data_IF_114304838161
#
_entry.id   IF_114304838161
#
_cell.length_a   1.000
_cell.length_b   1.000
_cell.length_c   1.000
_cell.angle_alpha   90.00
_cell.angle_beta   90.00
_cell.angle_gamma   90.00
#
_symmetry.space_group_name_H-M   'P 1'
#
loop_
_entity.id
_entity.type
_entity.pdbx_description
1 polymer ?
#
# COMPACT_ATOMS: atom_id res chain seq x y z
N UNK A 1 -2.76 -22.34 -18.04
CA UNK A 1 -3.38 -20.59 -17.52
C UNK A 1 -4.78 -20.77 -16.97
N UNK A 2 -5.71 -22.07 -16.85
CA UNK A 2 -6.65 -22.00 -16.62
C UNK A 2 -6.50 -23.05 -15.53
N UNK A 3 -5.82 -23.32 -14.76
CA UNK A 3 -5.32 -23.90 -13.34
C UNK A 3 -4.66 -23.28 -12.74
N UNK A 4 -3.81 -21.88 -13.00
CA UNK A 4 -3.56 -20.81 -11.98
C UNK A 4 -5.10 -20.58 -11.88
N UNK A 5 -5.71 -19.90 -12.72
CA UNK A 5 -7.12 -19.21 -12.38
C UNK A 5 -7.96 -19.71 -11.30
N UNK A 6 -7.77 -20.94 -11.45
CA UNK A 6 -8.93 -21.99 -10.79
C UNK A 6 -8.22 -22.11 -9.18
N UNK A 7 -6.60 -21.96 -9.39
CA UNK A 7 -6.04 -21.81 -7.83
C UNK A 7 -6.30 -20.46 -6.70
N UNK A 8 -6.32 -19.54 -7.81
CA UNK A 8 -6.20 -18.32 -7.26
C UNK A 8 -7.89 -18.23 -7.17
N UNK A 9 -8.80 -18.57 -7.63
CA UNK A 9 -10.42 -18.18 -7.43
C UNK A 9 -10.61 -19.25 -5.82
N UNK A 10 -9.25 -20.29 -5.38
CA UNK A 10 -9.83 -20.72 -3.77
C UNK A 10 -9.57 -19.58 -3.22
N UNK A 11 -10.33 -19.62 -1.86
CA UNK A 11 -10.85 -18.19 -1.20
C UNK A 11 -8.92 -17.98 -0.30
N UNK A 12 -8.36 -19.20 -0.03
CA UNK A 12 -7.40 -19.29 1.08
C UNK A 12 -5.83 -18.91 0.10
N UNK A 13 -5.98 -19.05 -1.08
CA UNK A 13 -4.45 -19.02 -2.38
C UNK A 13 -4.74 -17.32 -2.75
N UNK A 14 -6.45 -16.93 -2.91
CA UNK A 14 -6.65 -15.50 -3.60
C UNK A 14 -6.13 -14.82 -2.00
N UNK A 15 -6.46 -15.23 -1.12
CA UNK A 15 -6.22 -13.63 -0.26
C UNK A 15 -4.90 -14.14 0.26
N UNK A 16 -3.69 -15.12 0.42
CA UNK A 16 -2.30 -15.30 0.44
C UNK A 16 -1.97 -14.11 -0.89
N UNK A 17 -2.31 -14.60 -1.67
CA UNK A 17 -1.96 -13.51 -3.11
C UNK A 17 -1.90 -12.19 -3.24
N UNK A 18 -3.30 -11.63 -2.50
CA UNK A 18 -3.44 -10.49 -2.59
C UNK A 18 -2.09 -9.93 -1.32
N UNK A 19 -2.21 -10.97 -0.37
CA UNK A 19 -1.38 -10.47 0.88
C UNK A 19 -0.04 -9.81 0.43
N UNK A 20 0.72 -10.92 -0.29
CA UNK A 20 2.07 -10.99 -0.49
C UNK A 20 2.18 -9.85 -1.93
N UNK A 21 0.97 -9.43 -2.72
CA UNK A 21 1.30 -9.17 -3.67
C UNK A 21 1.05 -7.54 -3.14
N UNK A 22 0.37 -7.19 -1.86
CA UNK A 22 0.35 -5.72 -1.38
C UNK A 22 1.23 -5.59 -0.29
N UNK A 23 2.38 -6.43 -0.13
CA UNK A 23 3.81 -6.41 0.45
C UNK A 23 4.55 -5.79 -0.46
N UNK A 24 4.94 -6.54 -1.22
CA UNK A 24 5.82 -6.42 -2.80
C UNK A 24 5.51 -5.08 -3.41
N UNK A 25 3.98 -4.56 -3.71
CA UNK A 25 3.94 -3.15 -3.84
C UNK A 25 4.59 -2.49 -3.20
N UNK A 26 3.96 -2.12 -1.77
CA UNK A 26 4.46 -1.30 -0.93
C UNK A 26 6.04 -0.97 -0.56
N UNK A 27 6.50 -2.32 -1.66
CA UNK A 27 8.26 -2.27 -0.71
C UNK A 27 8.87 -1.65 -2.01
N UNK A 28 8.74 -2.76 -3.49
CA UNK A 28 9.17 -2.75 -4.27
C UNK A 28 9.09 -1.77 -5.62
N UNK A 29 7.76 -2.13 -6.19
CA UNK A 29 6.73 -1.13 -6.84
C UNK A 29 6.10 -0.35 -6.88
N UNK A 30 6.21 0.82 -7.64
CA UNK A 30 4.91 1.47 -7.53
C UNK A 30 3.69 1.13 -8.58
N UNK A 31 3.90 -0.09 -8.74
CA UNK A 31 2.24 -0.84 -9.10
C UNK A 31 1.49 -1.17 -8.10
N UNK A 32 -0.07 -0.77 -8.45
CA UNK A 32 -0.86 -0.79 -7.44
C UNK A 32 -1.31 -2.17 -7.16
N UNK A 33 -1.36 -2.55 -5.85
CA UNK A 33 -2.13 -4.39 -5.76
C UNK A 33 -3.44 -4.20 -5.79
N UNK A 34 -4.17 -2.90 -6.49
CA UNK A 34 -5.85 -2.87 -6.64
C UNK A 34 -5.99 -3.99 -7.82
N UNK A 35 -5.10 -4.51 -8.91
CA UNK A 35 -5.93 -5.28 -10.02
C UNK A 35 -5.94 -6.90 -9.25
N UNK A 36 -5.30 -6.79 -8.32
CA UNK A 36 -5.00 -7.85 -7.41
C UNK A 36 -6.23 -8.05 -6.16
N UNK A 37 -6.25 -7.34 -5.50
CA UNK A 37 -7.71 -6.93 -4.85
C UNK A 37 -9.11 -7.26 -5.39
N UNK A 38 -8.73 -6.19 -6.63
CA UNK A 38 -10.38 -5.92 -7.70
C UNK A 38 -10.65 -7.70 -8.26
N UNK A 39 -9.39 -8.14 -8.72
CA UNK A 39 -9.69 -9.81 -9.18
C UNK A 39 -10.39 -10.55 -8.16
N UNK A 40 -9.60 -10.50 -7.15
CA UNK A 40 -10.04 -11.55 -6.16
C UNK A 40 -11.59 -11.41 -5.62
N UNK A 41 -12.00 -9.91 -5.63
CA UNK A 41 -13.33 -10.08 -5.12
C UNK A 41 -14.29 -10.08 -6.09
N UNK A 42 -13.78 -9.60 -7.59
CA UNK A 42 -14.61 -9.82 -8.86
C UNK A 42 -14.71 -11.63 -9.12
N UNK A 43 -14.46 -12.35 -8.92
CA UNK A 43 -14.25 -13.66 -8.38
C UNK A 43 -15.24 -14.43 -7.31
N UNK A 44 -14.86 -13.74 -6.41
CA UNK A 44 -15.63 -13.65 -5.03
C UNK A 44 -16.10 -12.45 -4.41
N UNK A 45 -17.16 -12.35 -4.19
CA UNK A 45 -18.00 -11.05 -3.67
C UNK A 45 -18.35 -11.15 -1.98
N UNK A 46 -18.07 -11.74 -1.97
CA UNK A 46 -18.29 -12.34 -0.62
C UNK A 46 -17.02 -11.86 0.34
N UNK A 47 -16.05 -11.38 -0.76
CA UNK A 47 -14.70 -11.98 0.55
C UNK A 47 -14.17 -9.91 0.25
N UNK A 48 -15.07 -9.59 -0.04
CA UNK A 48 -14.36 -8.17 -0.42
C UNK A 48 -14.22 -7.58 0.77
N UNK A 49 -14.37 -7.34 1.90
CA UNK A 49 -14.14 -6.82 3.20
C UNK A 49 -12.69 -7.71 3.50
N UNK A 50 -12.74 -8.88 3.51
CA UNK A 50 -11.61 -9.74 3.78
C UNK A 50 -10.45 -9.56 2.87
N UNK A 51 -10.70 -9.44 1.63
CA UNK A 51 -9.48 -8.88 0.75
C UNK A 51 -9.28 -7.38 0.79
N UNK A 52 -9.92 -6.67 0.97
CA UNK A 52 -9.51 -4.92 1.69
C UNK A 52 -8.50 -5.41 2.97
N UNK A 53 -9.10 -6.02 3.69
CA UNK A 53 -8.17 -5.98 5.00
C UNK A 53 -6.87 -6.61 5.01
N UNK A 54 -6.84 -7.51 4.45
CA UNK A 54 -5.52 -8.79 3.84
C UNK A 54 -4.95 -7.54 3.18
N UNK A 55 -5.19 -6.97 2.12
CA UNK A 55 -4.38 -6.17 1.12
C UNK A 55 -3.85 -4.61 2.14
N UNK A 56 -4.73 -4.40 2.91
CA UNK A 56 -4.14 -3.29 3.83
C UNK A 56 -3.45 -3.51 4.76
N UNK A 57 -3.83 -4.39 5.83
CA UNK A 57 -2.77 -5.22 6.26
C UNK A 57 -1.09 -5.54 5.83
N UNK A 58 -1.32 -6.08 4.26
CA UNK A 58 -0.09 -6.71 3.53
C UNK A 58 0.33 -5.08 3.00
N UNK A 59 -0.09 -4.34 2.50
CA UNK A 59 0.60 -2.76 1.89
C UNK A 59 1.21 -1.98 3.28
N UNK A 60 0.13 -1.85 4.44
CA UNK A 60 1.02 -1.30 5.98
C UNK A 60 2.33 -2.14 6.24
N UNK A 61 2.33 -3.09 6.34
CA UNK A 61 3.71 -3.82 6.54
C UNK A 61 4.62 -3.33 5.72
N UNK A 62 3.88 -3.32 4.40
CA UNK A 62 5.13 -2.84 3.19
C UNK A 62 5.58 -1.43 3.61
N UNK A 63 4.68 -0.98 4.04
CA UNK A 63 5.18 0.89 4.30
C UNK A 63 6.01 0.75 5.31
N UNK A 64 5.96 0.01 6.50
CA UNK A 64 6.30 0.09 7.99
C UNK A 64 7.90 -0.75 7.38
N UNK A 65 7.67 -1.47 6.24
CA UNK A 65 9.25 -1.90 6.13
C UNK A 65 10.24 -0.49 5.77
N UNK A 66 9.37 0.06 4.42
CA UNK A 66 9.90 1.49 3.66
C UNK A 66 10.30 2.17 4.91
N UNK A 67 9.60 2.54 6.06
CA UNK A 67 10.15 3.36 6.82
C UNK A 67 10.96 3.03 7.65
N UNK A 68 10.95 2.15 7.82
CA UNK A 68 12.59 1.30 8.35
C UNK A 68 13.74 1.10 7.50
N UNK A 69 13.52 1.01 6.50
CA UNK A 69 14.42 1.49 5.34
C UNK A 69 14.96 2.95 5.25
N UNK A 70 14.26 4.22 5.27
CA UNK A 70 14.31 5.32 4.99
C UNK A 70 15.54 5.96 6.96
N UNK A 71 14.75 4.97 8.02
CA UNK A 71 15.53 5.83 9.23
C UNK A 71 16.72 5.04 8.81
N UNK A 72 16.94 4.15 8.35
CA UNK A 72 18.17 3.42 8.11
C UNK A 72 19.14 4.32 7.37
N UNK A 73 18.49 4.44 6.77
CA UNK A 73 19.07 5.39 5.22
C UNK A 73 19.71 6.70 5.85
N UNK A 74 19.10 7.36 6.84
CA UNK A 74 19.70 8.59 7.12
C UNK A 74 21.02 8.66 8.08
N UNK A 75 21.70 7.67 8.62
CA UNK A 75 22.63 7.27 8.47
C UNK A 75 23.78 7.32 7.83
N UNK A 76 23.03 6.58 6.80
CA UNK A 76 24.24 6.85 5.01
C UNK A 76 23.98 8.31 4.53
N UNK A 77 22.91 9.08 4.57
CA UNK A 77 22.66 9.58 4.25
C UNK A 77 23.31 11.08 4.80
N UNK A 78 23.45 11.46 6.14
CA UNK A 78 24.45 12.12 6.80
C UNK A 78 25.71 12.16 6.33
N UNK A 79 26.27 10.83 5.63
CA UNK A 79 27.55 10.51 5.14
C UNK A 79 27.41 10.82 3.71
N UNK A 80 26.68 10.77 3.30
CA UNK A 80 26.79 11.28 1.98
C UNK A 80 26.24 12.86 0.96
N UNK A 81 26.06 13.44 2.30
CA UNK A 81 25.22 15.08 2.05
C UNK A 81 25.58 15.85 0.75
N UNK A 82 24.93 15.25 -0.22
CA UNK A 82 24.73 15.68 -1.46
C UNK A 82 24.18 15.53 -2.67
N UNK A 83 22.54 15.41 -1.92
CA UNK A 83 21.52 15.33 -3.24
C UNK A 83 20.17 15.54 -2.48
N UNK A 84 19.62 16.89 -3.26
CA UNK A 84 18.21 17.42 -2.85
C UNK A 84 17.20 16.49 -3.00
N UNK A 85 16.78 15.65 -1.83
CA UNK A 85 15.44 15.27 -1.75
C UNK A 85 14.47 15.85 -1.89
N UNK A 86 13.58 15.34 -2.64
CA UNK A 86 12.51 16.43 -3.12
C UNK A 86 11.54 17.18 -1.78
N UNK A 87 12.63 18.66 -2.33
CA UNK A 87 12.01 19.56 -1.01
C UNK A 87 10.51 19.55 -0.96
N UNK A 88 9.82 19.15 -1.52
CA UNK A 88 8.19 19.37 -1.13
C UNK A 88 7.76 18.07 -0.33
N UNK A 89 7.85 17.52 -0.63
CA UNK A 89 7.91 15.79 0.56
C UNK A 89 8.54 16.13 2.12
N UNK A 90 9.32 17.15 1.84
CA UNK A 90 10.10 17.15 3.34
C UNK A 90 9.28 18.36 4.00
N UNK A 91 8.87 19.42 2.79
CA UNK A 91 8.38 20.49 3.89
C UNK A 91 6.82 20.37 3.99
N UNK A 92 5.95 19.16 3.54
CA UNK A 92 4.95 18.85 3.91
C UNK A 92 4.98 17.68 5.14
N UNK A 93 5.84 16.99 5.13
CA UNK A 93 6.04 16.33 6.56
C UNK A 93 6.44 17.01 7.84
N UNK A 94 7.48 18.03 7.38
CA UNK A 94 7.65 18.78 8.54
C UNK A 94 6.76 19.88 9.09
N UNK A 95 5.61 20.00 7.78
CA UNK A 95 4.40 20.62 8.44
C UNK A 95 3.60 19.83 9.12
N UNK A 96 2.73 19.12 8.67
CA UNK A 96 1.67 18.12 9.30
C UNK A 96 2.22 17.18 9.66
N UNK A 97 3.37 16.56 10.21
CA UNK A 97 4.31 15.52 10.67
C UNK A 97 3.26 14.07 10.53
N UNK A 98 3.10 13.54 11.07
CA UNK A 98 2.90 11.74 11.01
C UNK A 98 1.71 11.96 10.42
N UNK A 99 0.56 13.02 10.37
CA UNK A 99 -0.39 13.07 9.75
C UNK A 99 0.06 12.96 8.39
N UNK A 100 0.86 13.52 7.64
CA UNK A 100 0.97 13.42 6.46
C UNK A 100 1.34 12.00 5.80
N UNK A 101 1.25 11.16 6.37
CA UNK A 101 1.16 9.54 6.10
C UNK A 101 -0.24 9.41 5.40
N UNK A 102 -1.08 9.64 5.92
CA UNK A 102 -2.57 9.78 5.42
C UNK A 102 -2.74 9.81 3.86
N UNK A 103 -1.65 10.97 3.71
CA UNK A 103 -1.40 10.79 1.99
C UNK A 103 -0.67 9.46 1.15
N UNK A 104 -0.84 8.44 2.55
CA UNK A 104 -0.70 7.11 1.48
C UNK A 104 -1.69 6.45 1.01
N UNK A 105 -3.00 7.33 0.82
CA UNK A 105 -3.85 6.63 -0.31
C UNK A 105 -3.51 7.41 -1.44
N UNK A 106 -2.60 8.34 -1.55
CA UNK A 106 -1.92 8.34 -3.09
C UNK A 106 -0.99 7.58 -3.86
N UNK A 107 -2.28 6.90 -5.09
CA UNK A 107 -0.94 5.81 -5.71
C UNK A 107 0.39 6.24 -5.77
N UNK A 108 1.41 5.74 -5.90
CA UNK A 108 2.58 5.80 -6.10
C UNK A 108 3.62 7.16 -5.82
N UNK A 109 2.77 8.11 -4.65
CA UNK A 109 3.45 8.85 -3.99
C UNK A 109 3.42 8.42 -2.85
N UNK A 110 2.16 7.63 -1.84
CA UNK A 110 2.13 7.13 -0.34
C UNK A 110 3.01 6.55 -0.09
N UNK A 111 4.03 5.49 -0.89
CA UNK A 111 4.49 4.45 -0.48
C UNK A 111 5.99 5.01 -0.33
N UNK A 112 6.81 6.20 -1.50
CA UNK A 112 7.97 6.72 -1.15
C UNK A 112 7.69 8.03 0.48
N UNK A 113 6.62 8.86 0.47
CA UNK A 113 6.03 9.05 2.02
C UNK A 113 6.68 8.63 3.03
N UNK A 114 6.40 7.60 3.26
CA UNK A 114 6.35 6.30 4.31
C UNK A 114 8.15 6.41 4.22
N UNK A 115 9.02 6.04 3.06
CA UNK A 115 10.39 6.31 3.70
C UNK A 115 10.34 7.75 4.16
N UNK A 116 10.21 8.92 3.59
CA UNK A 116 10.93 9.98 3.82
C UNK A 116 10.24 10.10 5.55
N UNK A 117 8.98 9.67 6.01
CA UNK A 117 8.80 9.72 7.18
C UNK A 117 9.54 9.17 7.85
N UNK A 118 10.24 8.12 7.67
CA UNK A 118 11.52 6.94 9.09
C UNK A 118 12.46 7.68 8.02
N UNK A 119 13.04 8.41 7.16
CA UNK A 119 14.02 9.67 7.08
C UNK A 119 14.04 10.65 8.52
N UNK A 120 13.04 11.26 8.40
CA UNK A 120 12.83 12.41 9.56
C UNK A 120 12.52 11.75 11.00
N UNK A 121 13.02 10.52 11.35
CA UNK A 121 12.97 9.99 12.31
C UNK A 121 11.34 10.54 12.97
N UNK A 122 10.51 10.24 12.10
CA UNK A 122 8.75 10.52 12.69
C UNK A 122 8.67 9.23 13.80
N UNK A 123 7.62 9.62 14.62
CA UNK A 123 7.16 8.89 15.58
C UNK A 123 6.53 7.23 14.60
N UNK A 124 7.38 5.91 14.92
CA UNK A 124 6.72 4.91 13.91
C UNK A 124 5.02 4.47 14.42
N UNK A 125 4.98 4.65 15.49
CA UNK A 125 2.94 4.36 15.77
C UNK A 125 2.61 5.28 14.76
N UNK A 126 1.81 6.47 15.61
CA UNK A 126 1.35 7.46 14.60
C UNK A 126 1.83 7.00 12.92
N UNK A 127 2.94 7.04 12.63
CA UNK A 127 2.75 6.98 10.94
C UNK A 127 2.39 5.81 10.72
N UNK A 128 2.50 4.61 11.19
CA UNK A 128 1.71 3.06 10.92
C UNK A 128 0.26 3.37 11.01
N UNK A 129 0.10 3.87 11.90
CA UNK A 129 -1.99 4.10 12.25
C UNK A 129 -2.44 4.66 10.86
N UNK A 130 -1.66 5.91 10.82
CA UNK A 130 -2.36 7.13 9.63
C UNK A 130 -1.96 6.60 8.44
N UNK A 131 -1.05 5.46 7.52
CA UNK A 131 -0.82 4.34 6.49
C UNK A 131 -2.21 3.50 6.54
N UNK A 132 -2.37 3.00 7.52
CA UNK A 132 -3.27 1.92 7.27
C UNK A 132 -4.94 2.57 7.08
N UNK A 133 -5.06 3.81 7.86
CA UNK A 133 -6.08 4.46 7.38
C UNK A 133 -6.38 4.99 6.13
N UNK A 134 -5.10 5.51 5.99
CA UNK A 134 -5.09 5.83 4.31
C UNK A 134 -5.01 4.99 3.27
N UNK A 135 -4.57 4.33 3.21
CA UNK A 135 -4.45 2.61 2.34
C UNK A 135 -5.61 1.77 2.73
N UNK A 136 -6.31 1.40 4.07
CA UNK A 136 -7.86 1.23 3.84
C UNK A 136 -8.87 1.88 3.17
N UNK A 137 -8.86 3.28 3.36
CA UNK A 137 -9.62 4.19 2.53
C UNK A 137 -9.76 4.05 1.04
N UNK A 138 -8.06 3.63 0.65
CA UNK A 138 -7.66 3.64 -0.71
C UNK A 138 -8.24 2.24 -1.37
N UNK A 139 -8.19 1.52 -0.43
CA UNK A 139 -9.01 0.22 -0.87
C UNK A 139 -10.11 -0.42 -1.46
N UNK A 140 -10.84 0.59 -0.26
CA UNK A 140 -12.33 0.92 -0.05
C UNK A 140 -12.65 1.54 -1.24
N UNK A 141 -12.39 2.41 -1.39
CA UNK A 141 -12.66 3.81 -2.17
C UNK A 141 -12.74 3.12 -4.20
N UNK A 142 -11.41 2.55 -4.28
CA UNK A 142 -10.80 2.00 -5.44
C UNK A 142 -11.49 0.34 -6.08
N UNK A 143 -11.85 -0.38 -5.32
CA UNK A 143 -12.54 -1.14 -5.77
C UNK A 143 -13.67 -1.62 -5.79
N UNK A 144 -14.46 -0.35 -5.01
CA UNK A 144 -16.12 -0.13 -5.04
C UNK A 144 -15.88 0.73 -6.10
N UNK A 145 -15.40 2.09 -6.52
CA UNK A 145 -15.36 2.04 -7.83
C UNK A 145 -15.18 1.87 -8.94
N UNK A 146 -14.45 0.65 -9.36
CA UNK A 146 -14.02 -0.78 -10.55
C UNK A 146 -15.19 -1.42 -10.21
N UNK A 147 -15.70 -1.95 -9.63
CA UNK A 147 -16.78 -2.36 -8.90
C UNK A 147 -18.15 -2.14 -9.56
N UNK A 148 -18.34 -0.65 -9.36
CA UNK A 148 -19.70 -0.08 -9.99
C UNK A 148 -19.13 0.01 -11.77
N UNK A 149 -18.35 0.56 -12.02
CA UNK A 149 -17.55 0.31 -13.68
C UNK A 149 -17.65 -0.66 -14.60
N UNK A 150 -17.41 -1.52 -13.86
CA UNK A 150 -17.36 -2.80 -14.62
C UNK A 150 -18.55 -3.71 -13.98
N UNK A 151 -20.12 -3.74 -14.15
CA UNK A 151 -20.70 -4.39 -13.14
C UNK A 151 -21.14 -5.72 -14.05
N UNK A 152 -20.27 -6.50 -14.63
CA UNK A 152 -20.16 -7.28 -15.27
C UNK A 152 -19.60 -8.98 -14.16
N UNK A 153 -20.30 -9.77 -13.84
CA UNK A 153 -19.69 -11.31 -13.22
C UNK A 153 -18.90 -11.95 -14.42
N UNK A 154 -17.44 -12.13 -13.96
CA UNK A 154 -17.01 -13.61 -15.35
C UNK A 154 -17.64 -14.37 -14.67
N UNK A 155 -18.87 -15.21 -15.40
CA UNK A 155 -19.07 -16.30 -15.07
C UNK A 155 -18.19 -17.22 -15.45
N UNK A 156 -17.60 -18.09 -15.00
CA UNK A 156 -16.69 -18.83 -15.55
C UNK A 156 -16.99 -20.19 -16.42
#
# INVERSE_FOLDING_TARGET
MQSLLTALALPQFGLSTVFVVSLISATLLPLGSEPAVFGLVKLNPDLFWQAILVATAGNTIGGAISWWMGYGAEILYERLQNKRLEAKALVWLERFGPKACLLSWLPGVGDPLCAVAGLLKMPFWPCVLYMAIGKFARYVTMTATLLWWFPGQFTP
#
